data_IF_843835699046
#
_entry.id   IF_843835699046
#
_cell.length_a   1.000
_cell.length_b   1.000
_cell.length_c   1.000
_cell.angle_alpha   90.00
_cell.angle_beta   90.00
_cell.angle_gamma   90.00
#
_symmetry.space_group_name_H-M   'P 1'
#
loop_
_entity.id
_entity.type
_entity.pdbx_description
1 polymer ?
#
# COMPACT_ATOMS: atom_id res chain seq x y z
N UNK A 1 34.06 -23.62 41.26
CA UNK A 1 34.30 -22.11 41.66
C UNK A 1 33.24 -21.18 41.35
N UNK A 2 33.19 -20.15 42.11
CA UNK A 2 31.67 -19.53 42.62
C UNK A 2 31.39 -18.43 41.46
N UNK A 3 29.95 -18.85 41.46
CA UNK A 3 29.20 -17.79 40.47
C UNK A 3 29.17 -15.97 40.94
N UNK A 4 29.84 -15.27 40.36
CA UNK A 4 29.80 -13.55 40.25
C UNK A 4 27.86 -13.06 39.83
N UNK A 5 27.15 -12.99 40.64
CA UNK A 5 26.02 -12.22 40.08
C UNK A 5 26.46 -10.65 40.61
N UNK A 6 26.78 -10.14 39.65
CA UNK A 6 26.57 -8.12 39.86
C UNK A 6 24.99 -7.44 40.01
N UNK A 7 24.93 -6.91 41.29
CA UNK A 7 24.01 -5.90 41.94
C UNK A 7 24.04 -4.80 41.54
N UNK A 8 23.65 -3.77 40.79
CA UNK A 8 23.67 -3.00 40.36
C UNK A 8 23.19 -2.09 41.45
N UNK A 9 23.42 -1.09 42.41
CA UNK A 9 23.25 -0.15 43.76
C UNK A 9 22.44 0.92 42.83
N UNK A 10 21.20 1.55 43.73
CA UNK A 10 20.31 2.15 44.21
C UNK A 10 21.37 3.50 44.98
N UNK A 11 21.55 5.17 44.02
CA UNK A 11 22.09 5.74 44.53
C UNK A 11 20.92 6.54 45.45
N UNK A 12 21.51 6.68 46.18
CA UNK A 12 21.18 7.24 48.17
C UNK A 12 20.68 8.80 47.58
N UNK A 13 19.52 9.29 48.34
CA UNK A 13 18.48 10.17 48.46
C UNK A 13 19.19 11.19 49.07
N UNK A 14 19.56 12.22 49.67
CA UNK A 14 19.93 12.68 50.39
C UNK A 14 18.88 14.05 50.57
N UNK A 15 18.77 13.95 52.02
CA UNK A 15 18.12 15.31 52.68
C UNK A 15 18.89 16.15 53.30
N UNK A 16 18.11 17.36 52.81
CA UNK A 16 18.35 18.72 53.82
C UNK A 16 17.17 19.32 53.73
N UNK A 17 16.94 19.62 55.09
CA UNK A 17 16.09 20.16 55.87
C UNK A 17 15.95 21.65 55.80
N UNK A 18 15.01 22.64 55.27
CA UNK A 18 14.73 23.76 55.69
C UNK A 18 13.11 24.37 55.15
N UNK A 19 12.55 24.46 56.42
CA UNK A 19 11.31 25.00 56.37
C UNK A 19 11.26 26.29 56.29
N UNK A 20 10.28 27.09 55.71
CA UNK A 20 9.74 28.03 56.14
C UNK A 20 8.73 28.59 55.52
N UNK A 21 7.69 29.14 56.15
CA UNK A 21 6.36 28.77 55.71
C UNK A 21 5.82 30.06 54.77
N UNK A 22 5.03 30.23 53.50
CA UNK A 22 4.44 30.93 52.93
C UNK A 22 3.30 30.12 52.40
N UNK A 23 1.62 30.79 52.23
CA UNK A 23 0.76 29.98 52.05
C UNK A 23 0.58 30.38 50.17
N UNK A 24 1.54 30.33 49.42
CA UNK A 24 1.61 29.83 48.00
C UNK A 24 0.57 28.80 47.57
N UNK A 25 -0.52 29.05 46.80
CA UNK A 25 -1.29 27.86 46.41
C UNK A 25 -0.73 27.32 44.98
N UNK A 26 -0.12 26.00 44.98
CA UNK A 26 0.54 25.63 44.32
C UNK A 26 -0.07 24.86 43.73
N UNK A 27 -0.65 25.44 42.60
CA UNK A 27 -1.17 24.50 40.96
C UNK A 27 -0.10 23.11 41.14
N UNK A 28 -0.69 21.71 42.01
CA UNK A 28 0.78 20.64 41.44
C UNK A 28 -0.16 20.47 39.79
N UNK A 29 0.41 21.02 39.16
CA UNK A 29 0.51 20.41 37.62
C UNK A 29 1.24 19.12 38.39
N UNK A 30 0.37 18.01 38.11
CA UNK A 30 0.60 16.95 37.51
C UNK A 30 1.38 16.83 36.46
N UNK A 31 2.31 17.03 36.38
CA UNK A 31 3.33 16.51 34.84
C UNK A 31 3.13 15.35 35.11
N UNK A 32 2.29 13.99 34.85
CA UNK A 32 2.23 12.54 34.53
C UNK A 32 3.60 12.50 33.87
N UNK A 33 4.66 12.12 34.22
CA UNK A 33 5.34 11.89 32.97
C UNK A 33 4.77 10.51 32.66
N UNK A 34 3.93 10.17 31.34
CA UNK A 34 3.21 9.62 31.14
C UNK A 34 4.42 8.54 30.29
N UNK A 35 5.24 7.44 31.28
CA UNK A 35 6.22 6.60 30.49
C UNK A 35 5.04 6.11 28.80
N UNK A 36 5.50 6.20 27.93
CA UNK A 36 4.95 6.20 26.99
C UNK A 36 5.61 4.85 26.70
N UNK A 37 4.60 3.68 27.02
CA UNK A 37 5.19 1.99 27.47
C UNK A 37 5.34 1.41 26.01
N UNK A 38 6.50 1.24 25.24
CA UNK A 38 7.27 0.80 23.75
C UNK A 38 6.91 -0.49 24.07
N UNK A 39 6.08 -1.08 22.93
CA UNK A 39 5.92 -2.36 22.81
C UNK A 39 6.83 -3.08 22.42
N UNK A 40 7.78 -4.00 22.39
CA UNK A 40 8.44 -4.63 21.34
C UNK A 40 7.82 -5.80 20.61
N UNK A 41 7.33 -5.99 19.28
CA UNK A 41 6.30 -6.83 19.26
C UNK A 41 7.05 -7.93 18.66
N UNK A 42 6.74 -9.38 19.29
CA UNK A 42 7.10 -10.47 18.43
C UNK A 42 6.61 -11.07 17.37
N UNK A 43 7.83 -11.16 16.25
CA UNK A 43 7.64 -10.71 15.10
C UNK A 43 8.32 -11.81 13.92
N UNK A 44 7.31 -12.68 13.43
CA UNK A 44 8.57 -13.73 12.40
C UNK A 44 8.93 -13.52 11.27
N UNK A 45 9.78 -12.20 10.73
CA UNK A 45 10.34 -11.91 9.43
C UNK A 45 10.36 -12.98 8.66
N UNK A 46 9.96 -12.69 7.21
CA UNK A 46 10.45 -14.03 6.44
C UNK A 46 11.41 -13.21 5.48
N UNK A 47 12.55 -13.73 5.38
CA UNK A 47 13.77 -13.43 5.08
C UNK A 47 13.73 -14.22 3.17
N UNK A 48 13.58 -13.02 2.13
CA UNK A 48 13.79 -13.39 1.25
C UNK A 48 14.80 -12.94 0.18
N UNK A 49 15.52 -13.99 -0.71
CA UNK A 49 16.95 -13.16 -1.76
C UNK A 49 16.57 -13.34 -3.37
N UNK A 50 15.19 -13.89 -3.42
CA UNK A 50 14.86 -13.03 -4.54
C UNK A 50 13.45 -13.34 -4.83
N UNK A 51 12.30 -12.51 -4.12
CA UNK A 51 11.46 -12.26 -4.52
C UNK A 51 10.55 -11.78 -5.59
N UNK A 52 11.51 -11.33 -6.43
CA UNK A 52 10.82 -11.21 -7.36
C UNK A 52 11.48 -12.26 -8.74
N UNK A 53 11.72 -13.15 -8.78
CA UNK A 53 12.05 -14.03 -9.43
C UNK A 53 12.83 -13.42 -10.78
N UNK A 54 14.01 -13.69 -10.81
CA UNK A 54 14.92 -13.73 -12.32
C UNK A 54 14.75 -12.43 -12.61
N UNK A 55 14.33 -11.44 -11.84
CA UNK A 55 14.14 -9.87 -12.47
C UNK A 55 15.97 -9.60 -11.47
N UNK A 56 16.81 -9.11 -12.88
CA UNK A 56 18.06 -8.17 -12.70
C UNK A 56 18.39 -6.59 -13.12
N UNK A 57 17.14 -6.14 -13.50
CA UNK A 57 17.16 -4.67 -13.45
C UNK A 57 17.45 -3.95 -12.63
N UNK A 58 17.68 -2.80 -12.54
CA UNK A 58 19.04 -1.96 -11.21
C UNK A 58 16.92 -1.70 -10.70
N UNK A 59 16.88 -1.73 -9.69
CA UNK A 59 15.71 -0.96 -8.49
C UNK A 59 16.81 -0.85 -7.40
N UNK A 60 16.33 0.36 -6.64
CA UNK A 60 16.63 0.88 -5.48
C UNK A 60 15.77 0.34 -4.40
N UNK A 61 16.29 0.30 -3.01
CA UNK A 61 15.63 -0.26 -1.78
C UNK A 61 14.31 0.33 -1.69
N UNK A 62 13.45 -0.03 -0.85
CA UNK A 62 12.12 0.57 -0.54
C UNK A 62 11.44 -0.09 0.87
N UNK A 63 10.86 0.66 1.45
CA UNK A 63 10.02 0.57 3.13
C UNK A 63 8.90 0.68 2.65
N UNK A 64 7.38 -0.27 2.74
CA UNK A 64 6.04 -0.20 2.66
C UNK A 64 5.29 -1.14 2.99
N UNK A 65 4.13 -0.93 3.19
CA UNK A 65 3.12 -1.52 3.62
C UNK A 65 2.59 -1.97 2.29
N UNK A 66 2.21 -3.73 2.77
CA UNK A 66 1.20 -4.39 1.98
C UNK A 66 0.31 -5.27 2.33
N UNK A 67 -0.72 -5.64 1.78
CA UNK A 67 -1.65 -6.32 2.18
C UNK A 67 -1.31 -7.76 1.59
N UNK A 68 -1.80 -8.40 2.43
CA UNK A 68 -2.24 -10.42 1.87
C UNK A 68 -1.13 -11.25 2.91
N UNK A 69 -1.51 -12.07 2.19
CA UNK A 69 -0.28 -13.45 2.22
C UNK A 69 1.02 -13.18 2.21
N UNK A 70 1.74 -13.76 2.61
CA UNK A 70 3.55 -13.74 1.64
C UNK A 70 3.21 -14.16 0.44
N UNK A 71 2.80 -14.96 -0.36
CA UNK A 71 2.76 -14.96 -1.96
C UNK A 71 2.47 -13.72 -2.52
N UNK A 72 1.24 -13.17 -2.43
CA UNK A 72 0.65 -12.28 -2.26
C UNK A 72 1.24 -11.15 -2.27
N UNK A 73 1.85 -10.67 -1.22
CA UNK A 73 3.01 -9.75 -0.56
C UNK A 73 3.93 -9.63 -1.80
N UNK A 74 4.71 -10.90 -2.35
CA UNK A 74 5.59 -11.09 -3.57
C UNK A 74 4.87 -10.58 -4.88
N UNK A 75 4.11 -10.95 -4.97
CA UNK A 75 3.64 -10.83 -5.92
C UNK A 75 3.10 -8.74 -6.31
N UNK A 76 2.37 -8.51 -5.40
CA UNK A 76 2.46 -7.09 -5.08
C UNK A 76 3.56 -6.17 -5.34
N UNK A 77 4.83 -7.07 -4.68
CA UNK A 77 6.45 -6.28 -4.15
C UNK A 77 6.86 -6.45 -6.27
N UNK A 78 6.80 -7.30 -6.97
CA UNK A 78 7.02 -7.14 -8.39
C UNK A 78 6.06 -6.22 -9.10
N UNK A 79 4.96 -6.32 -8.68
CA UNK A 79 4.19 -5.14 -9.86
C UNK A 79 4.62 -3.84 -9.43
N UNK A 80 5.11 -3.92 -7.81
CA UNK A 80 5.46 -2.05 -7.61
C UNK A 80 6.74 -1.95 -8.14
N UNK A 81 7.96 -2.50 -7.71
CA UNK A 81 9.29 -2.43 -8.26
C UNK A 81 9.25 -3.05 -10.29
N UNK A 82 8.59 -3.66 -10.77
CA UNK A 82 9.01 -4.19 -12.01
C UNK A 82 8.22 -3.15 -12.97
N UNK A 83 6.33 -3.14 -12.46
CA UNK A 83 5.81 -2.87 -13.43
C UNK A 83 5.82 -1.25 -13.08
N UNK A 84 6.14 -0.94 -12.00
CA UNK A 84 6.29 0.42 -11.54
C UNK A 84 4.53 0.87 -11.28
N UNK A 85 3.69 -0.35 -10.53
CA UNK A 85 2.45 -0.02 -9.89
C UNK A 85 2.27 1.15 -8.60
N UNK A 86 1.49 1.86 -8.53
CA UNK A 86 1.09 2.75 -7.43
C UNK A 86 0.90 2.33 -6.21
N UNK A 87 1.82 2.96 -5.21
CA UNK A 87 1.70 1.97 -3.96
C UNK A 87 0.65 2.49 -3.18
N UNK A 88 -0.08 1.85 -2.73
CA UNK A 88 -1.70 2.06 -1.68
C UNK A 88 -1.15 2.53 -0.41
N UNK A 89 -1.28 3.65 0.01
CA UNK A 89 -1.57 3.82 1.54
C UNK A 89 -2.65 3.84 2.17
N UNK A 90 -3.82 3.26 1.77
CA UNK A 90 -5.43 2.87 2.60
C UNK A 90 -5.26 1.58 2.33
N UNK A 91 -5.81 0.75 3.73
CA UNK A 91 -6.17 0.11 3.95
C UNK A 91 -7.48 -0.91 4.87
N UNK A 92 -7.83 -1.90 5.08
CA UNK A 92 -9.39 -1.87 5.72
C UNK A 92 -8.70 -2.84 7.02
N UNK A 93 -9.51 -2.53 7.86
CA UNK A 93 -9.17 -3.13 9.37
C UNK A 93 -9.44 -4.58 9.23
N UNK A 94 -9.74 -5.42 8.13
CA UNK A 94 -9.84 -6.49 7.60
C UNK A 94 -8.35 -6.97 6.88
N UNK A 95 -7.71 -6.11 6.16
CA UNK A 95 -6.86 -6.49 5.49
C UNK A 95 -5.25 -7.07 6.76
N UNK A 96 -5.02 -8.08 6.68
CA UNK A 96 -3.71 -8.66 7.04
C UNK A 96 -2.80 -7.90 6.63
N UNK A 97 -1.82 -6.66 7.18
CA UNK A 97 -0.43 -6.29 6.84
C UNK A 97 1.07 -6.75 7.21
N UNK A 98 1.55 -6.60 6.17
CA UNK A 98 2.99 -6.50 6.36
C UNK A 98 3.85 -5.31 5.68
N UNK A 99 5.01 -4.84 6.97
CA UNK A 99 5.79 -4.61 6.25
C UNK A 99 6.76 -5.27 5.42
N UNK A 100 7.29 -4.66 4.19
CA UNK A 100 8.48 -4.98 3.41
C UNK A 100 9.56 -4.08 3.42
N UNK A 101 10.73 -4.53 3.40
CA UNK A 101 11.86 -4.06 3.46
C UNK A 101 12.35 -4.29 2.41
N UNK A 102 13.01 -4.09 1.28
CA UNK A 102 13.28 -4.17 0.25
C UNK A 102 15.13 -3.60 -0.26
N UNK A 103 15.67 -4.37 -0.11
CA UNK A 103 16.95 -3.51 -0.37
C UNK A 103 17.33 -3.06 -1.87
N UNK A 104 16.65 -3.58 -2.53
CA UNK A 104 16.96 -3.64 -4.02
C UNK A 104 17.50 -4.73 -4.70
N UNK A 105 18.12 -4.46 -6.20
CA UNK A 105 19.03 -5.61 -6.85
C UNK A 105 20.37 -5.49 -6.68
N UNK A 106 21.31 -6.37 -6.36
CA UNK A 106 22.27 -6.62 -6.15
C UNK A 106 23.25 -7.46 -7.69
N UNK A 107 24.12 -7.29 -7.99
CA UNK A 107 24.81 -7.79 -9.13
C UNK A 107 25.12 -9.07 -8.59
N UNK A 108 25.86 -9.42 -7.55
CA UNK A 108 25.94 -10.36 -6.94
C UNK A 108 25.64 -10.61 -5.14
N UNK A 109 25.63 -12.00 -4.91
CA UNK A 109 25.08 -12.36 -3.35
C UNK A 109 26.37 -11.38 -2.96
N UNK A 110 26.19 -12.32 -1.10
CA UNK A 110 26.76 -11.50 -0.18
C UNK A 110 25.98 -10.30 0.57
N UNK A 111 24.95 -9.60 -0.43
CA UNK A 111 24.28 -8.96 0.57
C UNK A 111 23.15 -9.47 1.71
N UNK A 112 23.06 -8.89 2.61
CA UNK A 112 22.29 -9.23 3.77
C UNK A 112 20.99 -8.29 4.13
N UNK A 113 19.97 -8.84 4.96
CA UNK A 113 19.04 -8.18 5.85
C UNK A 113 18.74 -9.32 6.57
N UNK A 114 18.72 -8.33 7.30
CA UNK A 114 17.66 -8.82 9.21
C UNK A 114 17.13 -8.25 10.04
N UNK A 115 15.77 -8.55 10.49
CA UNK A 115 15.02 -7.83 11.23
C UNK A 115 15.49 -7.96 12.64
N UNK A 116 16.07 -6.73 13.47
CA UNK A 116 16.15 -6.93 14.23
C UNK A 116 15.47 -7.07 15.87
N UNK A 117 14.33 -5.99 15.83
CA UNK A 117 13.48 -5.91 16.28
C UNK A 117 11.78 -5.15 15.36
N UNK A 118 10.90 -4.72 16.25
CA UNK A 118 9.78 -4.06 15.97
C UNK A 118 9.29 -3.46 16.81
N UNK A 119 9.35 -2.44 16.66
CA UNK A 119 8.29 -1.59 18.32
C UNK A 119 7.18 -0.76 18.08
N UNK A 120 6.13 -0.79 18.54
CA UNK A 120 5.62 -0.18 18.32
C UNK A 120 4.57 1.24 19.53
N UNK A 121 4.39 1.99 19.41
CA UNK A 121 4.34 2.92 20.40
C UNK A 121 3.01 3.57 19.92
N UNK A 122 1.39 3.03 19.99
CA UNK A 122 0.64 3.54 19.50
C UNK A 122 0.25 3.29 18.03
N UNK A 123 0.19 4.31 17.16
CA UNK A 123 0.17 4.19 16.01
C UNK A 123 1.68 4.90 15.06
N UNK A 124 2.80 4.46 15.98
CA UNK A 124 3.77 4.51 14.84
C UNK A 124 4.31 2.87 15.19
N UNK A 125 5.15 2.84 14.37
CA UNK A 125 5.86 1.47 13.90
C UNK A 125 7.70 1.71 13.94
N UNK A 126 8.45 1.56 14.32
CA UNK A 126 9.85 1.52 14.28
C UNK A 126 10.65 0.12 14.02
N UNK A 127 10.63 -0.13 12.90
CA UNK A 127 11.06 -1.20 12.03
C UNK A 127 13.16 -1.19 12.32
N UNK A 128 13.60 -1.93 12.75
CA UNK A 128 15.34 -1.88 13.08
C UNK A 128 15.94 -3.12 12.24
N UNK A 129 16.58 -2.58 11.15
CA UNK A 129 17.21 -3.53 10.22
C UNK A 129 18.79 -3.62 10.43
N UNK A 130 19.44 -4.49 10.41
CA UNK A 130 20.49 -4.91 9.68
C UNK A 130 20.89 -5.19 8.28
N UNK A 131 21.64 -3.84 7.80
CA UNK A 131 21.64 -4.20 6.28
C UNK A 131 23.44 -4.73 6.41
N UNK A 132 24.10 -5.68 5.93
CA UNK A 132 24.85 -6.23 5.82
C UNK A 132 25.25 -5.93 4.50
N UNK A 133 26.72 -6.02 3.72
CA UNK A 133 27.13 -6.27 2.80
C UNK A 133 28.31 -6.58 2.84
N UNK A 134 29.01 -7.13 1.78
CA UNK A 134 30.29 -8.16 1.46
C UNK A 134 31.27 -7.13 0.89
N UNK A 135 32.29 -6.71 1.99
CA UNK A 135 33.62 -6.20 2.35
C UNK A 135 34.42 -6.79 0.82
N UNK A 136 35.66 -6.01 0.85
CA UNK A 136 37.04 -6.67 0.34
C UNK A 136 37.44 -7.69 0.48
N UNK A 137 37.17 -9.42 -0.25
CA UNK A 137 37.44 -10.48 -0.43
C UNK A 137 36.94 -11.32 0.15
N UNK A 138 35.89 -10.76 0.56
CA UNK A 138 34.49 -11.88 0.83
C UNK A 138 34.29 -12.09 -0.17
N UNK A 139 34.50 -13.75 -0.72
CA UNK A 139 33.89 -14.53 -1.41
C UNK A 139 32.23 -14.20 -1.48
N UNK A 140 31.52 -13.83 -2.73
CA UNK A 140 30.34 -13.67 -3.32
C UNK A 140 29.90 -14.45 -4.10
N UNK A 141 28.25 -14.69 -4.29
CA UNK A 141 27.91 -15.74 -5.27
C UNK A 141 27.58 -14.45 -6.81
N UNK A 142 28.03 -15.24 -7.68
CA UNK A 142 27.54 -14.40 -8.90
C UNK A 142 26.39 -14.61 -9.60
N UNK A 143 25.35 -14.13 -8.45
CA UNK A 143 23.62 -14.38 -8.71
C UNK A 143 23.68 -13.24 -8.31
N UNK A 144 22.27 -12.65 -9.51
CA UNK A 144 21.95 -11.51 -9.30
C UNK A 144 20.61 -12.27 -7.11
N UNK A 145 20.85 -10.81 -6.50
CA UNK A 145 20.35 -11.13 -5.46
C UNK A 145 19.51 -9.62 -5.01
N UNK A 146 18.36 -9.98 -4.11
CA UNK A 146 17.59 -9.04 -3.85
C UNK A 146 16.80 -9.35 -2.34
N UNK A 147 17.86 -9.36 -1.53
CA UNK A 147 17.46 -8.90 0.09
C UNK A 147 16.87 -8.00 0.86
N UNK A 148 15.33 -9.25 1.31
CA UNK A 148 14.09 -8.61 1.18
C UNK A 148 13.77 -9.19 2.76
N UNK A 149 12.81 -8.78 3.95
CA UNK A 149 12.23 -9.03 4.69
C UNK A 149 10.97 -8.40 4.40
N UNK A 150 10.01 -9.59 4.78
CA UNK A 150 8.55 -9.49 4.92
C UNK A 150 8.36 -9.93 6.22
N UNK A 151 7.60 -8.54 6.84
CA UNK A 151 7.24 -8.55 8.08
C UNK A 151 6.13 -8.71 8.61
N UNK A 152 4.76 -10.14 9.25
CA UNK A 152 3.75 -9.34 9.18
C UNK A 152 3.30 -8.95 10.48
N UNK A 153 2.72 -7.94 9.99
CA UNK A 153 1.96 -7.31 11.49
C UNK A 153 0.72 -7.27 11.31
N UNK A 154 -0.30 -8.10 10.47
CA UNK A 154 -1.84 -8.74 10.80
C UNK A 154 -2.29 -7.60 10.87
N UNK A 155 -3.65 -7.75 11.25
CA UNK A 155 -4.63 -6.82 11.45
C UNK A 155 -4.54 -5.45 11.98
N UNK A 156 -5.16 -4.53 12.34
CA UNK A 156 -4.81 -3.16 12.80
C UNK A 156 -6.13 -2.17 12.69
N UNK A 157 -6.49 -1.82 13.66
CA UNK A 157 -7.19 -1.09 14.54
C UNK A 157 -7.48 0.27 13.74
N UNK A 158 -8.41 0.60 13.18
CA UNK A 158 -8.50 2.12 12.58
C UNK A 158 -8.46 3.22 12.78
N UNK A 159 -7.21 4.49 12.10
CA UNK A 159 -6.80 5.39 12.42
C UNK A 159 -5.67 5.42 11.36
N UNK A 160 -4.86 6.34 11.96
CA UNK A 160 -3.50 6.81 10.85
C UNK A 160 -2.64 6.48 11.40
N UNK A 161 -1.37 5.84 10.90
CA UNK A 161 -0.18 5.19 11.10
C UNK A 161 0.91 5.95 10.37
N UNK A 162 2.21 5.58 11.19
CA UNK A 162 3.32 6.05 10.86
C UNK A 162 3.74 4.56 11.06
N UNK A 163 4.90 4.65 9.58
CA UNK A 163 5.86 2.99 9.88
C UNK A 163 7.28 3.59 9.65
N UNK A 164 8.42 3.63 10.47
CA UNK A 164 9.60 3.56 10.24
C UNK A 164 10.42 3.23 9.95
N UNK A 165 11.52 3.13 9.10
CA UNK A 165 12.80 2.20 8.95
C UNK A 165 14.41 2.70 9.60
N UNK A 166 14.41 2.30 10.28
CA UNK A 166 15.81 2.60 10.97
C UNK A 166 16.89 1.53 10.74
N UNK A 167 18.06 1.61 10.06
CA UNK A 167 18.84 1.00 9.67
C UNK A 167 20.13 1.31 10.13
N UNK A 168 21.08 -0.06 10.56
CA UNK A 168 22.69 -0.49 10.69
C UNK A 168 23.28 -0.96 9.79
N UNK A 169 24.16 -0.55 8.94
CA UNK A 169 25.25 -1.26 8.18
C UNK A 169 26.38 -1.40 8.63
N UNK A 170 26.60 -2.61 7.84
CA UNK A 170 27.60 -3.60 8.72
C UNK A 170 28.27 -4.28 7.33
N UNK A 171 29.63 -3.71 7.34
CA UNK A 171 30.51 -4.52 6.41
C UNK A 171 31.18 -5.92 7.42
N UNK A 172 30.70 -6.99 6.24
CA UNK A 172 31.54 -7.95 6.26
C UNK A 172 32.96 -8.06 5.79
N UNK A 173 33.59 -8.51 6.63
CA UNK A 173 35.07 -8.26 6.19
C UNK A 173 35.80 -10.10 6.62
N UNK A 174 36.83 -10.21 6.10
CA UNK A 174 37.56 -11.53 6.96
C UNK A 174 38.16 -10.92 7.48
N UNK A 175 38.41 -10.34 8.34
CA UNK A 175 37.99 -10.17 10.27
C UNK A 175 37.16 -9.87 10.72
N UNK A 176 36.16 -10.13 10.23
CA UNK A 176 34.47 -10.42 11.12
C UNK A 176 33.87 -8.48 10.72
N UNK A 177 32.63 -8.46 11.58
CA UNK A 177 32.11 -7.82 11.06
C UNK A 177 31.48 -6.23 11.62
N UNK A 178 32.26 -5.09 10.40
CA UNK A 178 32.20 -4.04 11.05
C UNK A 178 31.22 -3.28 10.88
N UNK A 179 30.43 -1.97 12.18
CA UNK A 179 29.27 -1.17 11.87
C UNK A 179 30.04 0.18 11.27
N UNK A 180 29.54 0.30 10.08
CA UNK A 180 30.03 1.45 9.33
C UNK A 180 29.13 2.50 8.98
N UNK A 181 27.75 2.09 9.72
CA UNK A 181 26.73 3.40 9.45
C UNK A 181 25.81 2.39 10.94
N UNK A 182 26.07 3.48 11.75
CA UNK A 182 24.90 3.41 13.18
C UNK A 182 23.83 3.11 12.90
N UNK A 183 22.49 2.96 13.61
CA UNK A 183 21.25 3.41 13.39
C UNK A 183 20.84 4.64 13.05
N UNK A 184 20.27 4.46 11.86
CA UNK A 184 20.04 5.48 11.38
C UNK A 184 18.39 5.54 10.52
N UNK A 185 17.60 6.89 10.76
CA UNK A 185 16.29 6.36 9.94
C UNK A 185 16.72 6.72 8.34
N UNK A 186 16.36 5.52 7.57
CA UNK A 186 16.33 5.54 5.95
C UNK A 186 15.11 5.79 5.80
N UNK A 187 13.69 5.58 6.06
CA UNK A 187 12.80 6.24 5.28
C UNK A 187 11.37 5.82 6.18
N UNK A 188 10.15 6.31 5.93
CA UNK A 188 9.11 6.60 6.50
C UNK A 188 8.02 6.59 5.53
N UNK A 189 6.66 5.75 6.12
CA UNK A 189 5.58 5.36 5.54
C UNK A 189 4.42 5.73 6.39
N UNK A 190 3.92 6.71 5.54
CA UNK A 190 2.37 6.97 6.07
C UNK A 190 1.16 5.87 5.80
N UNK A 191 0.07 5.79 6.35
CA UNK A 191 -0.64 4.66 5.42
C UNK A 191 -1.84 4.80 6.70
N UNK A 192 -3.07 4.62 6.30
CA UNK A 192 -4.23 5.14 6.69
C UNK A 192 -5.10 3.56 7.07
N UNK A 193 -5.69 3.29 8.07
CA UNK A 193 -6.49 1.93 8.13
C UNK A 193 -8.18 2.18 8.26
N UNK A 194 -9.05 2.07 7.32
CA UNK A 194 -10.49 2.63 7.50
C UNK A 194 -11.15 1.17 7.70
N UNK A 195 -12.21 1.41 8.41
CA UNK A 195 -13.10 0.58 8.75
C UNK A 195 -13.80 -0.41 7.91
N UNK A 196 -13.65 -1.40 7.51
CA UNK A 196 -14.51 -2.46 6.59
C UNK A 196 -16.11 -1.55 6.74
N UNK A 197 -16.32 -1.49 5.42
CA UNK A 197 -17.85 -1.03 5.15
C UNK A 197 -18.73 -2.11 5.68
N UNK A 198 -19.42 -1.89 6.54
CA UNK A 198 -20.43 -2.57 7.93
C UNK A 198 -21.63 -2.44 6.90
N UNK A 199 -22.01 -3.62 6.40
CA UNK A 199 -23.78 -3.54 5.84
C UNK A 199 -24.77 -3.29 7.10
N UNK A 200 -24.94 -1.97 7.30
CA UNK A 200 -25.89 -1.86 8.07
C UNK A 200 -27.13 -2.22 7.41
N UNK A 201 -27.65 -3.03 8.09
CA UNK A 201 -29.07 -3.17 7.31
C UNK A 201 -29.97 -2.28 6.95
N UNK A 202 -29.93 -2.34 5.57
CA UNK A 202 -31.40 -2.09 4.42
C UNK A 202 -31.57 -3.31 3.91
N UNK A 203 -32.80 -3.78 4.18
CA UNK A 203 -33.13 -4.88 3.12
C UNK A 203 -33.38 -4.84 1.56
N UNK A 204 -32.15 -5.59 0.93
CA UNK A 204 -32.47 -5.63 -0.42
C UNK A 204 -32.79 -4.83 -1.10
N UNK A 205 -31.43 -4.06 -1.81
CA UNK A 205 -30.81 -4.05 -3.48
C UNK A 205 -29.63 -4.09 -3.64
N UNK A 206 -29.38 -5.14 -4.04
CA UNK A 206 -27.85 -5.02 -4.72
C UNK A 206 -27.23 -3.79 -4.68
N UNK A 207 -25.29 -3.87 -4.85
CA UNK A 207 -24.60 -3.03 -5.53
C UNK A 207 -23.78 -2.59 -4.52
N UNK A 208 -22.17 -2.68 -4.65
CA UNK A 208 -21.26 -3.19 -5.48
C UNK A 208 -19.68 -3.48 -4.75
N UNK A 209 -19.26 -4.25 -4.38
CA UNK A 209 -17.97 -4.42 -4.49
C UNK A 209 -16.73 -3.56 -5.53
N UNK A 210 -16.07 -2.34 -4.36
CA UNK A 210 -15.24 -1.49 -5.04
C UNK A 210 -13.96 -1.94 -5.45
N UNK A 211 -14.07 -1.78 -6.65
CA UNK A 211 -12.78 -2.02 -7.73
C UNK A 211 -12.03 -0.79 -7.58
N UNK A 212 -10.71 -1.67 -7.82
CA UNK A 212 -9.66 -0.44 -7.93
C UNK A 212 -9.14 -0.64 -9.30
N UNK A 213 -9.44 0.84 -9.74
CA UNK A 213 -9.88 1.32 -11.29
C UNK A 213 -8.57 0.62 -12.03
N UNK A 214 -7.65 0.10 -11.81
CA UNK A 214 -6.27 0.16 -12.24
C UNK A 214 -6.04 -1.52 -12.98
N UNK A 215 -6.89 -2.56 -11.99
CA UNK A 215 -6.96 -3.47 -13.07
C UNK A 215 -8.31 -3.86 -13.55
N UNK A 216 -8.01 -4.66 -14.41
CA UNK A 216 -8.80 -5.80 -15.55
C UNK A 216 -8.72 -6.82 -15.39
N UNK A 217 -9.12 -7.88 -13.84
CA UNK A 217 -9.41 -9.03 -13.19
C UNK A 217 -9.99 -9.87 -14.61
N UNK A 218 -9.39 -10.85 -14.94
CA UNK A 218 -9.92 -11.97 -15.12
C UNK A 218 -9.47 -13.17 -14.84
N UNK A 219 -9.70 -14.14 -13.95
CA UNK A 219 -9.08 -15.14 -13.11
C UNK A 219 -8.22 -14.57 -11.33
N UNK A 220 -9.08 -14.88 -10.81
CA UNK A 220 -8.50 -15.47 -9.24
C UNK A 220 -9.61 -16.07 -8.97
N UNK A 221 -9.61 -17.22 -8.23
CA UNK A 221 -10.60 -18.01 -7.57
C UNK A 221 -12.23 -17.61 -7.47
N UNK A 222 -12.69 -18.24 -8.70
CA UNK A 222 -13.98 -18.28 -8.50
C UNK A 222 -15.04 -17.41 -9.00
N UNK A 223 -14.55 -16.04 -9.47
CA UNK A 223 -14.89 -14.94 -10.32
C UNK A 223 -14.84 -15.03 -11.82
N UNK A 224 -15.77 -16.11 -12.45
CA UNK A 224 -16.11 -15.83 -13.72
C UNK A 224 -16.41 -14.52 -14.59
N UNK A 225 -16.14 -13.54 -13.92
CA UNK A 225 -16.14 -11.87 -14.46
C UNK A 225 -15.33 -11.85 -15.81
N UNK A 226 -16.83 -12.18 -16.68
CA UNK A 226 -16.40 -12.03 -18.30
C UNK A 226 -16.88 -10.16 -18.54
N UNK A 227 -17.06 -9.47 -17.64
CA UNK A 227 -17.35 -7.94 -17.81
C UNK A 227 -17.40 -7.23 -17.18
N UNK A 228 -16.89 -6.19 -18.12
CA UNK A 228 -15.85 -4.95 -17.36
C UNK A 228 -16.78 -4.00 -17.85
N UNK A 229 -16.81 -2.59 -16.55
CA UNK A 229 -17.57 -1.71 -17.05
C UNK A 229 -16.78 -0.75 -16.11
N UNK A 230 -17.28 0.67 -15.93
CA UNK A 230 -16.14 1.93 -15.45
C UNK A 230 -16.16 1.25 -13.92
N UNK A 231 -17.07 0.85 -13.43
CA UNK A 231 -17.01 0.33 -12.15
C UNK A 231 -15.62 -0.27 -12.02
N UNK A 232 -15.36 -1.19 -12.59
CA UNK A 232 -14.45 -2.32 -12.14
C UNK A 232 -13.23 -2.14 -13.46
N UNK A 233 -13.32 -1.28 -14.29
CA UNK A 233 -11.91 -1.05 -15.04
C UNK A 233 -11.48 0.92 -15.72
N UNK A 234 -10.99 1.10 -14.59
CA UNK A 234 -10.98 2.73 -15.12
C UNK A 234 -9.92 2.93 -16.48
N UNK A 235 -9.97 1.99 -17.12
CA UNK A 235 -9.64 1.79 -18.79
C UNK A 235 -10.88 3.17 -19.80
N UNK A 236 -12.20 2.67 -19.11
CA UNK A 236 -13.36 3.45 -19.34
C UNK A 236 -12.95 4.34 -19.43
N UNK A 237 -14.04 5.69 -20.09
CA UNK A 237 -14.25 6.80 -19.24
C UNK A 237 -15.11 6.80 -18.31
N UNK A 238 -15.06 7.96 -17.44
CA UNK A 238 -16.04 8.13 -16.19
C UNK A 238 -16.39 9.71 -15.73
N UNK A 239 -17.22 9.94 -16.27
CA UNK A 239 -17.54 11.88 -15.52
C UNK A 239 -17.39 11.69 -13.78
N UNK A 240 -16.20 12.31 -13.40
CA UNK A 240 -16.01 12.26 -12.07
C UNK A 240 -16.94 13.09 -10.92
N UNK A 241 -18.01 14.04 -11.53
CA UNK A 241 -18.60 14.50 -10.85
C UNK A 241 -20.29 13.78 -11.03
N UNK A 242 -20.57 13.43 -11.93
CA UNK A 242 -21.69 12.67 -12.23
C UNK A 242 -21.76 11.40 -11.83
N UNK A 243 -20.67 10.57 -12.39
CA UNK A 243 -20.16 9.16 -12.23
C UNK A 243 -21.09 8.35 -13.22
N UNK A 244 -21.27 9.37 -14.63
CA UNK A 244 -21.81 8.47 -15.71
C UNK A 244 -20.59 8.12 -16.18
N UNK A 245 -20.28 6.50 -17.16
CA UNK A 245 -20.04 6.16 -17.58
C UNK A 245 -21.14 5.15 -19.01
N UNK A 246 -20.55 5.14 -20.03
CA UNK A 246 -21.10 4.25 -20.83
C UNK A 246 -20.89 2.85 -21.51
N UNK A 247 -19.47 2.76 -21.66
CA UNK A 247 -18.68 2.12 -21.65
C UNK A 247 -18.40 0.43 -21.06
N UNK A 248 -19.04 -0.69 -21.88
CA UNK A 248 -18.94 -1.86 -21.23
C UNK A 248 -17.99 -2.73 -21.95
N UNK A 249 -17.21 -4.12 -21.82
CA UNK A 249 -16.71 -4.87 -22.53
C UNK A 249 -16.82 -6.26 -22.01
N UNK A 250 -17.41 -7.36 -22.86
CA UNK A 250 -17.67 -8.75 -22.43
C UNK A 250 -17.09 -9.75 -23.06
N UNK A 251 -16.63 -10.60 -22.58
CA UNK A 251 -16.54 -12.04 -23.43
C UNK A 251 -17.79 -13.73 -22.75
N UNK A 252 -18.52 -13.19 -24.06
CA UNK A 252 -19.66 -14.19 -23.81
C UNK A 252 -19.83 -15.41 -24.20
N UNK A 253 -18.50 -15.82 -23.38
CA UNK A 253 -18.28 -17.85 -23.76
C UNK A 253 -17.98 -18.18 -22.14
N UNK A 254 -18.97 -19.53 -22.11
CA UNK A 254 -18.26 -19.73 -20.54
C UNK A 254 -17.28 -21.12 -20.66
N UNK A 255 -16.88 -21.35 -21.89
CA UNK A 255 -15.87 -22.57 -22.41
C UNK A 255 -14.51 -21.95 -21.75
N UNK A 256 -14.01 -21.11 -21.47
CA UNK A 256 -12.69 -20.21 -21.40
C UNK A 256 -12.13 -20.94 -20.05
N UNK A 257 -10.79 -21.39 -20.11
CA UNK A 257 -10.29 -22.05 -19.31
C UNK A 257 -8.47 -22.27 -19.40
N UNK A 258 -8.15 -22.60 -17.85
CA UNK A 258 -6.66 -23.24 -18.40
C UNK A 258 -6.36 -23.75 -19.83
N UNK A 259 -6.81 -24.47 -20.45
CA UNK A 259 -6.92 -25.35 -21.49
C UNK A 259 -7.54 -25.17 -22.95
N UNK A 260 -8.08 -24.18 -22.55
CA UNK A 260 -8.77 -23.30 -23.74
C UNK A 260 -9.10 -21.78 -23.60
N UNK A 261 -8.00 -21.07 -23.87
CA UNK A 261 -7.62 -19.86 -24.33
C UNK A 261 -8.04 -18.96 -25.59
N UNK A 262 -8.86 -19.46 -25.86
CA UNK A 262 -9.28 -19.19 -27.14
C UNK A 262 -11.00 -18.52 -27.13
N UNK A 263 -10.83 -17.02 -27.14
CA UNK A 263 -12.21 -16.37 -27.97
C UNK A 263 -12.73 -17.11 -29.16
N UNK A 264 -14.04 -17.37 -29.10
CA UNK A 264 -14.32 -17.36 -30.48
C UNK A 264 -15.22 -16.32 -30.81
N UNK A 265 -15.38 -16.60 -32.43
CA UNK A 265 -15.77 -15.06 -33.33
C UNK A 265 -17.05 -14.37 -32.60
N UNK A 266 -16.72 -13.53 -31.91
CA UNK A 266 -17.93 -12.50 -32.00
C UNK A 266 -18.33 -12.00 -30.59
N UNK A 267 -17.87 -13.71 -29.57
CA UNK A 267 -17.83 -13.14 -27.99
C UNK A 267 -16.88 -12.55 -27.24
N UNK A 268 -16.22 -11.84 -28.05
CA UNK A 268 -15.56 -10.30 -27.71
C UNK A 268 -16.11 -9.42 -27.82
N UNK A 269 -17.25 -8.25 -27.09
CA UNK A 269 -18.33 -7.52 -27.20
C UNK A 269 -17.82 -6.43 -26.38
N UNK A 270 -17.82 -5.34 -26.85
CA UNK A 270 -17.65 -3.72 -26.65
C UNK A 270 -18.58 -3.23 -26.92
N UNK A 271 -19.45 -2.59 -26.02
CA UNK A 271 -21.00 -2.22 -25.89
C UNK A 271 -20.58 -0.61 -25.15
N UNK A 272 -20.86 0.66 -26.09
CA UNK A 272 -20.83 1.98 -25.43
C UNK A 272 -22.56 2.34 -26.52
N UNK A 273 -23.16 3.67 -25.29
CA UNK A 273 -24.32 3.96 -25.87
C UNK A 273 -24.38 5.71 -24.59
N UNK A 274 -24.41 6.52 -26.22
CA UNK A 274 -24.84 7.53 -25.50
C UNK A 274 -25.64 8.22 -24.20
N UNK A 275 -25.16 8.98 -23.34
CA UNK A 275 -26.06 9.53 -21.89
C UNK A 275 -25.81 11.08 -22.23
N UNK A 276 -26.98 11.72 -21.81
CA UNK A 276 -26.97 13.07 -21.24
C UNK A 276 -26.51 13.49 -20.07
N UNK A 277 -25.59 14.24 -20.07
CA UNK A 277 -24.37 14.81 -19.32
C UNK A 277 -24.77 16.62 -18.93
N UNK A 278 -24.62 16.58 -17.63
CA UNK A 278 -25.16 17.88 -17.51
C UNK A 278 -24.27 18.95 -18.09
N UNK A 279 -24.47 19.92 -18.45
CA UNK A 279 -23.17 21.49 -18.29
C UNK A 279 -22.69 22.00 -16.90
N UNK A 280 -21.38 21.93 -16.47
CA UNK A 280 -20.27 22.49 -15.44
C UNK A 280 -21.48 23.73 -14.72
N UNK A 281 -22.40 24.68 -15.85
CA UNK A 281 -22.57 25.73 -15.45
C UNK A 281 -24.02 25.60 -14.65
N UNK A 282 -24.58 24.86 -15.70
CA UNK A 282 -25.73 23.95 -15.40
C UNK A 282 -25.77 23.61 -14.00
N UNK A 283 -24.75 22.89 -13.95
CA UNK A 283 -24.79 22.12 -12.44
C UNK A 283 -24.20 22.71 -11.17
N UNK A 284 -23.36 24.07 -11.19
CA UNK A 284 -22.89 24.81 -10.13
C UNK A 284 -23.99 26.17 -10.36
N UNK A 285 -23.97 26.95 -11.65
CA UNK A 285 -24.93 27.95 -10.88
C UNK A 285 -26.26 27.94 -11.74
N UNK A 286 -26.75 26.87 -11.71
CA UNK A 286 -28.39 27.06 -12.53
C UNK A 286 -28.83 27.41 -13.32
N UNK A 287 -27.38 27.80 -14.40
CA UNK A 287 -27.56 28.57 -15.65
C UNK A 287 -27.85 27.85 -16.71
N UNK A 288 -28.81 28.09 -17.76
CA UNK A 288 -28.52 27.09 -19.15
C UNK A 288 -27.56 27.88 -20.13
N UNK A 289 -26.93 27.06 -20.44
CA UNK A 289 -26.78 27.40 -21.63
C UNK A 289 -27.44 27.73 -22.90
N UNK A 290 -27.54 28.96 -23.36
CA UNK A 290 -28.49 29.10 -24.63
C UNK A 290 -28.47 28.23 -25.97
N UNK A 291 -30.12 27.64 -26.12
CA UNK A 291 -29.92 26.48 -27.46
C UNK A 291 -29.88 24.86 -26.62
N UNK A 292 -29.62 24.67 -25.31
CA UNK A 292 -29.76 23.61 -25.15
C UNK A 292 -30.49 23.57 -23.65
N UNK A 293 -30.94 22.54 -23.20
CA UNK A 293 -31.64 21.98 -21.83
C UNK A 293 -31.30 21.90 -20.52
N UNK A 294 -29.56 22.32 -20.75
CA UNK A 294 -29.09 22.05 -19.54
C UNK A 294 -28.04 20.82 -19.91
N UNK A 295 -27.98 19.97 -20.77
CA UNK A 295 -27.61 18.96 -20.95
C UNK A 295 -27.20 18.93 -22.46
N UNK A 296 -25.48 18.10 -22.66
CA UNK A 296 -25.34 17.12 -23.77
C UNK A 296 -25.21 15.86 -23.73
N UNK A 297 -24.66 15.22 -25.17
CA UNK A 297 -25.32 13.82 -25.23
C UNK A 297 -23.52 13.77 -25.57
N UNK A 298 -22.93 12.55 -24.22
CA UNK A 298 -21.84 11.80 -24.18
C UNK A 298 -21.70 10.41 -24.20
N UNK A 299 -20.36 9.72 -24.97
CA UNK A 299 -20.44 8.31 -24.57
C UNK A 299 -18.71 8.58 -24.43
N UNK A 300 -18.32 7.29 -23.68
CA UNK A 300 -17.11 6.57 -23.69
C UNK A 300 -16.98 6.26 -24.98
N UNK A 301 -15.56 6.31 -25.57
CA UNK A 301 -15.36 5.36 -27.02
C UNK A 301 -13.76 5.23 -26.78
N UNK A 302 -13.47 3.77 -26.60
CA UNK A 302 -12.53 3.18 -26.35
C UNK A 302 -11.60 4.04 -25.00
N UNK A 303 -12.35 4.11 -23.37
CA UNK A 303 -11.18 4.83 -22.70
C UNK A 303 -11.58 6.50 -22.98
N UNK A 304 -11.96 7.12 -24.37
CA UNK A 304 -11.92 8.59 -24.36
C UNK A 304 -13.43 9.14 -24.35
N UNK A 305 -13.71 10.29 -23.63
CA UNK A 305 -14.82 11.07 -23.77
C UNK A 305 -14.93 11.62 -25.09
N UNK A 306 -16.28 11.27 -25.67
CA UNK A 306 -16.46 11.97 -27.34
C UNK A 306 -18.34 12.24 -26.71
N UNK A 307 -18.17 13.38 -27.37
CA UNK A 307 -19.37 14.12 -27.54
C UNK A 307 -20.21 14.16 -28.88
N UNK A 308 -21.46 13.35 -28.57
CA UNK A 308 -22.33 13.60 -30.00
C UNK A 308 -22.65 15.17 -30.30
N UNK A 309 -21.87 15.48 -31.45
CA UNK A 309 -22.64 16.42 -32.24
C UNK A 309 -23.99 16.28 -33.06
N UNK A 310 -24.98 17.05 -32.54
CA UNK A 310 -26.37 17.02 -33.53
C UNK A 310 -25.60 17.15 -34.80
N UNK A 311 -25.67 16.23 -35.89
CA UNK A 311 -25.55 15.92 -37.19
C UNK A 311 -26.59 17.01 -37.45
N UNK A 312 -26.58 18.40 -38.25
CA UNK A 312 -27.32 19.48 -38.80
C UNK A 312 -27.99 18.64 -40.25
N UNK A 313 -29.29 18.63 -39.95
CA UNK A 313 -29.97 18.39 -40.90
C UNK A 313 -30.15 19.98 -41.59
N UNK A 314 -28.86 19.41 -42.64
CA UNK A 314 -29.03 20.24 -43.42
C UNK A 314 -29.95 20.29 -44.48
N UNK A 315 -31.06 20.93 -44.07
CA UNK A 315 -32.01 21.42 -45.22
C UNK A 315 -31.07 21.73 -46.45
N UNK A 316 -31.52 20.94 -47.21
CA UNK A 316 -31.33 21.06 -48.87
C UNK A 316 -32.36 22.26 -49.04
N UNK A 317 -32.09 23.51 -48.89
CA UNK A 317 -32.49 24.49 -49.77
C UNK A 317 -31.78 24.62 -51.11
#
# INVERSE_FOLDING_TARGET
>A
MKYMKGKYEQRRCSQSLLLLFLPIIAFAILSGCVSQQHDVLKINPVIDYNPLEGFTGKSEGMFTVIKGSIPEVKESLKNIVIKKVAQTSTFSVDDDLNFVVYRGVFSTGGYGISIDRVEKQGNIFTVYATYRDPGKGIGVTEAFTQPTAIIPIGKLAEGDYEARLRVTWVLDTIEGRNVIEPEKELSVYNFEVKPTASNIGISRENVSSAYSADQVFDESAGNFTKKWDAKNFAGFWRDPETNISTETLVIDQSILNNSHRIIEKHNLIYTTKSMPVKYRVYMHANQTPPGTEGFYSAAGWLGEKHVYLQGGTGSRR
#
